data_IF_358057286503
#
_entry.id   IF_358057286503
#
_cell.length_a   1.000
_cell.length_b   1.000
_cell.length_c   1.000
_cell.angle_alpha   90.00
_cell.angle_beta   90.00
_cell.angle_gamma   90.00
#
_symmetry.space_group_name_H-M   'P 1'
#
loop_
_entity.id
_entity.type
_entity.pdbx_description
1 polymer ?
#
# COMPACT_ATOMS: atom_id res chain seq x y z
N UNK A 1 -11.32 -19.23 9.98
CA UNK A 1 -11.27 -17.79 10.56
C UNK A 1 -12.10 -16.57 10.34
N UNK A 2 -12.71 -16.13 11.41
CA UNK A 2 -13.42 -14.92 10.73
C UNK A 2 -12.93 -13.81 10.77
N UNK A 3 -13.29 -13.31 9.04
CA UNK A 3 -12.63 -12.02 8.32
C UNK A 3 -13.47 -11.20 8.86
N UNK A 4 -13.49 -10.51 10.39
CA UNK A 4 -14.49 -9.62 10.60
C UNK A 4 -13.30 -8.21 10.06
N UNK A 5 -14.24 -7.42 9.24
CA UNK A 5 -13.79 -6.25 8.67
C UNK A 5 -13.50 -4.98 10.17
N UNK A 6 -12.68 -4.70 9.98
CA UNK A 6 -12.97 -3.38 11.05
C UNK A 6 -13.88 -2.36 10.25
N UNK A 7 -15.40 -1.61 10.70
CA UNK A 7 -16.15 -0.99 10.58
C UNK A 7 -15.65 0.78 11.15
N UNK A 8 -16.39 1.41 10.36
CA UNK A 8 -15.95 3.17 11.22
C UNK A 8 -16.02 3.63 11.98
N UNK A 9 -16.99 3.08 12.76
CA UNK A 9 -17.06 3.38 14.43
C UNK A 9 -16.17 2.26 15.24
N UNK A 10 -15.59 1.75 14.53
CA UNK A 10 -14.50 0.90 15.61
C UNK A 10 -12.87 1.55 15.11
N UNK A 11 -12.89 2.10 14.02
CA UNK A 11 -11.93 2.80 13.51
C UNK A 11 -11.38 4.68 14.07
N UNK A 12 -13.10 4.76 14.21
CA UNK A 12 -13.56 6.20 14.91
C UNK A 12 -12.93 5.78 16.46
N UNK A 13 -13.35 5.59 17.13
CA UNK A 13 -12.93 4.97 18.52
C UNK A 13 -11.53 4.93 18.61
N UNK A 14 -10.98 4.11 18.18
CA UNK A 14 -9.67 3.64 17.98
C UNK A 14 -8.92 5.40 17.61
N UNK A 15 -9.27 5.99 16.79
CA UNK A 15 -8.24 7.36 16.48
C UNK A 15 -8.39 8.57 17.44
N UNK A 16 -10.09 8.67 17.95
CA UNK A 16 -9.61 9.29 19.19
C UNK A 16 -9.31 9.18 20.28
N UNK A 17 -9.13 7.76 20.90
CA UNK A 17 -8.32 7.55 21.65
C UNK A 17 -6.62 7.77 21.79
N UNK A 18 -6.44 7.45 19.88
CA UNK A 18 -5.23 8.29 19.78
C UNK A 18 -4.57 9.57 19.74
N UNK A 19 -5.61 9.88 19.34
CA UNK A 19 -5.83 11.71 19.02
C UNK A 19 -5.21 12.71 20.63
N UNK A 20 -6.21 11.37 21.71
CA UNK A 20 -5.66 11.85 23.18
C UNK A 20 -4.40 11.85 22.97
N UNK A 21 -3.60 10.48 22.84
CA UNK A 21 -2.21 10.04 23.35
C UNK A 21 -1.30 10.98 22.49
N UNK A 22 -1.68 11.12 21.27
CA UNK A 22 -0.57 11.96 20.49
C UNK A 22 -0.92 13.58 20.79
N UNK A 23 -1.84 14.46 21.51
CA UNK A 23 -2.08 16.18 22.53
C UNK A 23 -1.37 15.71 23.50
N UNK A 24 -1.17 14.50 24.17
CA UNK A 24 -0.78 14.12 25.92
C UNK A 24 1.10 15.11 25.43
N UNK A 25 0.85 15.26 26.55
CA UNK A 25 2.74 15.70 27.03
C UNK A 25 3.97 14.71 26.89
N UNK A 26 3.56 13.26 27.05
CA UNK A 26 4.17 12.01 27.18
C UNK A 26 4.30 11.56 26.06
N UNK A 27 3.32 12.08 24.60
CA UNK A 27 4.16 12.29 23.21
C UNK A 27 5.48 12.96 23.07
N UNK A 28 6.56 12.12 22.96
CA UNK A 28 7.79 12.80 22.81
C UNK A 28 7.88 13.56 20.49
N UNK A 29 7.13 13.00 20.38
CA UNK A 29 7.25 13.38 18.31
C UNK A 29 6.23 14.87 18.76
N UNK A 30 6.45 15.56 19.40
CA UNK A 30 5.42 17.11 19.31
C UNK A 30 5.69 17.63 18.25
N UNK A 31 4.81 18.60 17.25
CA UNK A 31 5.51 18.97 16.12
C UNK A 31 5.46 18.54 14.88
N UNK A 32 5.09 17.59 14.64
CA UNK A 32 5.41 16.46 13.46
C UNK A 32 3.94 16.10 12.90
N UNK A 33 4.15 15.41 11.45
CA UNK A 33 2.94 14.80 11.22
C UNK A 33 2.52 13.73 11.43
N UNK A 34 1.17 13.44 12.01
CA UNK A 34 0.80 11.76 11.95
C UNK A 34 0.88 11.08 10.62
N UNK A 35 1.18 10.28 10.84
CA UNK A 35 1.18 9.34 9.39
C UNK A 35 -0.17 8.05 9.72
N UNK A 36 -0.72 8.02 9.06
CA UNK A 36 -1.72 6.66 8.71
C UNK A 36 -1.76 6.18 7.99
N UNK A 37 -1.67 4.81 7.97
CA UNK A 37 -1.16 3.65 7.20
C UNK A 37 -2.14 2.46 6.96
N UNK A 38 -2.67 2.65 5.76
CA UNK A 38 -3.84 1.95 5.30
C UNK A 38 -3.04 0.19 5.02
N UNK A 39 -2.83 -0.85 5.37
CA UNK A 39 -2.61 -2.14 5.23
C UNK A 39 -3.50 -3.35 5.75
N UNK A 40 -3.07 -4.64 4.62
CA UNK A 40 -4.24 -5.66 5.07
C UNK A 40 -4.02 -6.99 4.53
N UNK A 41 -4.56 -7.15 3.79
CA UNK A 41 -4.72 -8.24 2.59
C UNK A 41 -5.24 -7.28 1.22
N UNK A 42 -6.20 -6.40 0.79
CA UNK A 42 -6.04 -5.85 0.11
C UNK A 42 -6.96 -3.99 0.51
N UNK A 43 -6.22 -3.30 0.51
CA UNK A 43 -7.12 -2.08 1.76
C UNK A 43 -8.20 -1.21 0.20
N UNK A 44 -7.98 -1.54 -0.91
CA UNK A 44 -8.70 -0.63 -1.70
C UNK A 44 -9.81 -1.64 -2.04
N UNK A 45 -9.96 -2.85 -1.26
CA UNK A 45 -11.38 -3.84 -0.85
C UNK A 45 -12.43 -3.10 -0.16
N UNK A 46 -12.02 -2.16 0.36
CA UNK A 46 -12.79 -2.00 1.56
C UNK A 46 -12.62 -0.38 1.35
N UNK A 47 -12.96 0.05 0.62
CA UNK A 47 -12.53 1.93 0.14
C UNK A 47 -13.58 2.79 0.80
N UNK A 48 -14.49 2.60 1.13
CA UNK A 48 -15.63 3.27 2.01
C UNK A 48 -15.38 3.42 3.32
N UNK A 49 -14.31 2.63 3.97
CA UNK A 49 -14.04 2.64 5.31
C UNK A 49 -12.44 3.96 4.89
N UNK A 50 -11.69 3.91 4.02
CA UNK A 50 -10.92 4.75 3.53
C UNK A 50 -11.06 5.95 3.54
N UNK A 51 -12.29 6.22 3.15
CA UNK A 51 -12.82 7.44 2.69
C UNK A 51 -13.25 7.99 4.30
N UNK A 52 -14.02 7.25 4.61
CA UNK A 52 -14.76 7.69 6.28
C UNK A 52 -13.62 8.13 6.82
N UNK A 53 -12.15 7.61 7.44
CA UNK A 53 -11.28 8.12 7.71
C UNK A 53 -10.87 9.08 7.70
N UNK A 54 -10.59 8.90 6.43
CA UNK A 54 -9.35 9.99 5.61
C UNK A 54 -10.46 11.36 5.49
N UNK A 55 -11.66 11.28 5.50
CA UNK A 55 -12.45 12.33 5.80
C UNK A 55 -12.82 12.65 6.98
N UNK A 56 -12.68 12.06 8.08
CA UNK A 56 -12.95 12.24 9.50
C UNK A 56 -11.85 12.73 9.65
N UNK A 57 -10.48 12.38 9.96
CA UNK A 57 -9.08 12.96 10.51
C UNK A 57 -8.85 14.52 10.27
N UNK A 58 -9.55 14.58 8.85
CA UNK A 58 -9.20 16.20 8.22
C UNK A 58 -9.77 16.74 8.95
N UNK A 59 -10.63 16.72 9.82
CA UNK A 59 -11.62 17.42 10.51
C UNK A 59 -11.26 17.73 12.29
N UNK A 60 -10.42 16.73 12.64
CA UNK A 60 -9.73 16.58 13.73
C UNK A 60 -8.54 17.78 13.82
N UNK A 61 -8.64 18.82 14.75
CA UNK A 61 -7.54 19.60 15.35
C UNK A 61 -6.63 19.21 16.60
N UNK A 62 -5.60 19.00 15.87
CA UNK A 62 -4.23 18.39 16.70
C UNK A 62 -3.63 19.46 17.04
N UNK A 63 -3.54 19.69 19.02
CA UNK A 63 -2.80 21.08 19.19
C UNK A 63 -1.34 20.89 19.32
N UNK A 64 -1.20 19.78 19.18
CA UNK A 64 0.74 19.68 18.84
C UNK A 64 1.52 19.08 17.82
N UNK A 65 0.02 18.80 16.78
CA UNK A 65 0.47 18.34 15.30
C UNK A 65 0.05 19.22 14.12
N UNK A 66 0.71 19.32 12.89
CA UNK A 66 0.87 19.99 11.96
C UNK A 66 -0.14 19.29 11.15
N UNK A 67 -0.50 18.21 10.80
CA UNK A 67 -1.32 17.17 9.91
C UNK A 67 -1.45 15.78 9.85
N UNK A 68 -2.18 14.81 9.21
CA UNK A 68 -2.16 13.93 8.88
C UNK A 68 -1.42 13.87 7.33
N UNK A 69 -0.54 13.02 7.39
CA UNK A 69 -0.45 12.05 6.10
C UNK A 69 -0.85 10.71 6.29
N UNK A 70 -0.85 10.01 5.00
CA UNK A 70 -1.48 9.12 4.14
C UNK A 70 -0.59 8.40 3.79
N UNK A 71 -0.81 7.19 4.15
CA UNK A 71 0.03 5.93 3.39
C UNK A 71 -0.60 4.51 3.09
N UNK A 72 -0.64 3.70 2.09
CA UNK A 72 -1.25 2.71 1.38
C UNK A 72 -0.34 1.97 0.67
N UNK A 73 0.02 0.48 1.50
CA UNK A 73 0.23 -0.69 0.61
C UNK A 73 -0.86 -1.57 0.05
N UNK A 74 -1.05 -1.61 -1.61
CA UNK A 74 -1.45 -2.25 -2.40
C UNK A 74 -1.15 -3.47 -3.24
N UNK A 75 -1.74 -4.26 -3.87
CA UNK A 75 -1.73 -5.11 -5.13
C UNK A 75 -1.84 -4.57 -6.13
N UNK A 76 -2.15 -3.09 -6.31
CA UNK A 76 -2.48 -2.36 -7.18
C UNK A 76 -3.33 -2.49 -8.34
N UNK A 77 -4.63 -3.92 -8.32
CA UNK A 77 -5.65 -4.18 -9.05
C UNK A 77 -6.64 -3.29 -9.39
N UNK A 78 -6.79 -2.22 -8.13
CA UNK A 78 -8.00 -1.40 -8.05
C UNK A 78 -7.54 -0.29 -8.20
N UNK A 79 -6.00 0.32 -8.60
CA UNK A 79 -6.04 1.28 -8.80
C UNK A 79 -6.94 2.72 -10.05
N UNK A 80 -7.30 2.12 -10.49
CA UNK A 80 -8.24 2.33 -11.61
C UNK A 80 -9.27 3.16 -11.25
N UNK A 81 -9.46 2.56 -10.25
CA UNK A 81 -11.12 2.81 -9.46
C UNK A 81 -10.91 4.41 -8.52
N UNK A 82 -10.06 4.38 -7.92
CA UNK A 82 -9.83 5.05 -6.84
C UNK A 82 -8.49 6.31 -6.79
N UNK A 83 -7.74 6.33 -8.19
CA UNK A 83 -6.26 7.10 -8.42
C UNK A 83 -6.77 7.99 -7.97
N UNK A 84 -8.25 8.81 -8.46
CA UNK A 84 -8.45 10.34 -8.48
C UNK A 84 -8.42 10.68 -6.71
N UNK A 85 -9.02 9.77 -5.89
CA UNK A 85 -9.28 10.31 -4.55
C UNK A 85 -7.44 10.09 -3.82
N UNK A 86 -6.68 9.03 -4.20
CA UNK A 86 -5.74 8.55 -3.66
C UNK A 86 -4.70 10.03 -4.37
N UNK A 87 -4.43 10.72 -4.93
CA UNK A 87 -4.22 11.25 -5.55
C UNK A 87 -5.01 13.02 -4.63
N UNK A 88 -6.17 12.80 -4.70
CA UNK A 88 -6.42 14.79 -3.88
C UNK A 88 -6.03 14.38 -3.05
N UNK A 89 -5.96 13.38 -2.28
CA UNK A 89 -5.20 13.31 -0.54
C UNK A 89 -3.87 13.07 -0.15
N UNK A 90 -2.93 13.29 -1.56
CA UNK A 90 -1.99 13.03 -1.48
C UNK A 90 -1.10 11.57 -1.15
N UNK A 91 -2.22 11.02 -0.68
CA UNK A 91 -1.65 9.01 -0.16
C UNK A 91 -0.38 8.79 -0.62
N UNK A 92 0.60 8.35 0.41
CA UNK A 92 1.93 7.93 -0.25
C UNK A 92 1.47 6.41 -0.57
N UNK A 93 2.20 5.43 -1.86
CA UNK A 93 1.92 4.30 -2.20
C UNK A 93 2.87 3.91 -2.49
N UNK A 94 2.59 2.63 -1.69
CA UNK A 94 3.73 1.47 -1.90
C UNK A 94 2.66 -0.36 -2.64
N UNK A 95 3.48 0.02 -3.83
CA UNK A 95 2.76 -1.00 -4.74
C UNK A 95 3.55 -1.66 -4.86
N UNK A 96 2.78 -3.21 -4.22
CA UNK A 96 3.29 -4.68 -4.51
C UNK A 96 3.75 -5.32 -6.22
N UNK A 97 4.70 -5.35 -6.60
CA UNK A 97 4.95 -5.83 -8.02
C UNK A 97 6.21 -6.53 -7.97
N UNK A 98 6.42 -8.06 -8.11
CA UNK A 98 7.41 -8.28 -7.99
C UNK A 98 8.60 -8.57 -9.41
N UNK A 99 8.42 -7.75 -9.99
CA UNK A 99 9.30 -7.13 -11.44
C UNK A 99 7.94 -7.53 -12.77
N UNK A 100 8.60 -7.74 -13.55
CA UNK A 100 8.23 -8.65 -15.10
C UNK A 100 7.19 -9.48 -15.03
N UNK A 101 6.77 -9.82 -15.81
CA UNK A 101 5.39 -10.87 -15.97
C UNK A 101 6.07 -12.26 -15.32
N UNK A 102 7.27 -12.53 -15.95
CA UNK A 102 7.73 -13.50 -15.52
C UNK A 102 7.85 -13.46 -14.23
N UNK A 103 8.31 -12.53 -13.39
CA UNK A 103 8.60 -12.59 -11.73
C UNK A 103 7.49 -12.76 -11.26
N UNK A 104 6.57 -12.04 -11.57
CA UNK A 104 4.69 -11.68 -10.98
C UNK A 104 4.17 -12.88 -11.28
N UNK A 105 4.97 -14.01 -11.39
CA UNK A 105 3.62 -15.20 -11.63
C UNK A 105 2.99 -15.76 -10.36
N UNK A 106 3.58 -15.78 -9.46
CA UNK A 106 2.76 -16.41 -8.02
C UNK A 106 2.15 -15.10 -7.68
N UNK A 107 1.32 -13.67 -8.34
CA UNK A 107 0.73 -12.83 -7.92
C UNK A 107 -0.55 -12.96 -8.74
N UNK A 108 -1.87 -14.35 -8.11
CA UNK A 108 -2.55 -14.25 -9.41
C UNK A 108 -3.88 -13.87 -8.18
N UNK A 109 -5.23 -13.57 -8.72
CA UNK A 109 -5.98 -13.60 -8.66
C UNK A 109 -7.04 -14.55 -7.47
N UNK A 110 -8.37 -14.67 -7.28
CA UNK A 110 -8.52 -15.80 -6.56
C UNK A 110 -9.22 -16.79 -7.32
N UNK A 111 -9.27 -16.49 -8.28
CA UNK A 111 -9.67 -17.31 -9.52
C UNK A 111 -8.15 -18.24 -9.89
N UNK A 112 -6.69 -17.61 -9.90
CA UNK A 112 -5.83 -17.85 -10.24
C UNK A 112 -5.23 -17.43 -11.76
N UNK A 113 -5.48 -16.25 -12.11
CA UNK A 113 -5.28 -15.45 -12.73
C UNK A 113 -4.09 -14.58 -12.65
N UNK A 114 -3.10 -14.65 -13.13
CA UNK A 114 -1.74 -14.00 -13.12
C UNK A 114 -2.25 -12.29 -12.96
N UNK A 115 -1.86 -11.23 -12.08
CA UNK A 115 -2.50 -10.28 -12.03
C UNK A 115 -1.84 -9.38 -12.74
N UNK A 116 -0.41 -9.31 -13.26
CA UNK A 116 0.52 -8.43 -13.57
C UNK A 116 0.07 -7.81 -14.99
N UNK A 117 -0.76 -7.82 -16.08
CA UNK A 117 -0.96 -7.02 -16.60
C UNK A 117 -2.14 -6.11 -16.82
N UNK A 118 -3.14 -6.09 -15.45
CA UNK A 118 -3.85 -5.48 -15.46
C UNK A 118 -3.31 -4.63 -14.29
N UNK A 119 -2.22 -4.55 -13.67
CA UNK A 119 -1.17 -3.82 -12.41
C UNK A 119 -0.14 -2.89 -13.02
N UNK A 120 0.41 -3.84 -14.20
CA UNK A 120 0.62 -2.70 -15.08
C UNK A 120 0.44 -1.70 -15.69
N UNK A 121 -1.07 -2.30 -16.27
CA UNK A 121 -1.94 -1.27 -17.01
C UNK A 121 -2.56 -0.04 -15.90
N UNK A 122 -2.68 -0.45 -14.83
CA UNK A 122 -3.13 0.58 -13.91
C UNK A 122 -2.18 1.53 -13.10
N UNK A 123 -0.64 1.37 -13.35
CA UNK A 123 0.80 1.86 -12.60
C UNK A 123 0.64 2.95 -14.26
N UNK A 124 0.61 2.40 -15.39
CA UNK A 124 1.24 3.09 -16.76
C UNK A 124 -0.32 4.41 -16.47
N UNK A 125 -1.46 3.89 -16.29
CA UNK A 125 -2.36 5.19 -16.30
C UNK A 125 -2.28 5.82 -15.01
N UNK A 126 -1.66 5.41 -14.27
CA UNK A 126 -1.66 6.40 -13.22
C UNK A 126 -0.76 6.98 -13.49
N UNK A 127 0.61 7.04 -13.60
CA UNK A 127 1.82 7.66 -14.32
C UNK A 127 1.57 8.55 -15.52
N UNK A 128 0.65 7.99 -16.19
CA UNK A 128 0.10 9.18 -17.65
C UNK A 128 -0.83 10.21 -17.21
N UNK A 129 -1.85 9.82 -16.08
CA UNK A 129 -2.78 10.82 -15.71
C UNK A 129 -2.21 11.78 -14.12
N UNK A 130 -1.10 11.57 -13.92
CA UNK A 130 -0.95 11.88 -12.78
C UNK A 130 0.53 12.02 -12.42
N UNK A 131 1.79 12.71 -13.59
CA UNK A 131 3.13 12.19 -13.43
C UNK A 131 3.56 12.64 -12.14
N UNK A 132 3.52 13.99 -11.63
CA UNK A 132 3.94 14.94 -10.44
C UNK A 132 3.29 13.99 -9.85
N UNK A 133 2.77 13.25 -8.70
CA UNK A 133 2.13 12.63 -7.55
C UNK A 133 2.89 11.42 -7.95
N UNK A 134 3.33 10.72 -9.17
CA UNK A 134 4.01 9.29 -9.52
C UNK A 134 5.24 9.13 -9.16
N UNK A 135 5.68 10.46 -9.05
CA UNK A 135 7.59 10.66 -9.13
C UNK A 135 7.19 10.74 -7.19
N UNK A 136 6.71 11.76 -6.60
CA UNK A 136 6.95 11.47 -5.39
C UNK A 136 6.35 11.11 -4.89
N UNK A 137 5.36 10.28 -5.19
CA UNK A 137 4.41 9.37 -4.28
C UNK A 137 4.10 8.08 -4.63
N UNK A 138 4.73 7.46 -5.25
CA UNK A 138 4.28 6.17 -5.85
C UNK A 138 6.01 5.58 -5.51
N UNK A 139 6.20 4.15 -4.87
CA UNK A 139 6.74 3.44 -4.43
C UNK A 139 6.71 2.42 -4.67
N UNK A 140 7.93 1.54 -5.05
CA UNK A 140 7.52 -0.30 -5.01
C UNK A 140 8.37 -1.57 -4.13
N UNK A 141 7.83 -2.45 -3.83
CA UNK A 141 7.68 -3.51 -3.17
C UNK A 141 7.79 -4.83 -4.19
N UNK A 142 8.83 -5.27 -3.27
CA UNK A 142 9.01 -6.57 -4.50
C UNK A 142 9.29 -8.11 -3.36
N UNK A 143 8.76 -8.73 -4.01
CA UNK A 143 9.05 -10.05 -2.76
C UNK A 143 10.56 -11.03 -3.97
N UNK A 144 11.20 -11.56 -3.85
CA UNK A 144 12.26 -12.08 -4.27
C UNK A 144 11.11 -13.80 -4.54
N UNK A 145 11.14 -14.18 -5.12
CA UNK A 145 10.77 -15.68 -5.71
C UNK A 145 11.36 -16.72 -6.47
N UNK A 146 11.24 -18.03 -6.53
CA UNK A 146 11.96 -18.68 -7.75
C UNK A 146 12.14 -18.29 -8.85
N UNK A 147 11.53 -17.30 -9.77
CA UNK A 147 11.53 -16.58 -11.11
C UNK A 147 12.28 -15.48 -10.91
N UNK A 148 12.95 -15.03 -9.74
CA UNK A 148 13.38 -13.76 -9.92
C UNK A 148 14.27 -13.96 -8.56
N UNK A 149 15.49 -12.66 -9.12
CA UNK A 149 16.71 -12.44 -8.60
C UNK A 149 16.32 -10.98 -8.42
N UNK A 150 17.44 -10.33 -7.50
CA UNK A 150 17.44 -9.00 -7.09
C UNK A 150 17.60 -8.08 -8.11
N UNK A 151 18.98 -8.58 -8.88
CA UNK A 151 19.39 -7.50 -10.13
C UNK A 151 18.47 -7.62 -11.31
N UNK A 152 17.22 -8.62 -11.44
CA UNK A 152 16.83 -8.49 -12.90
C UNK A 152 15.40 -7.70 -11.97
N UNK A 153 14.83 -7.45 -11.06
CA UNK A 153 13.69 -7.36 -10.23
C UNK A 153 13.66 -5.70 -10.40
N UNK A 154 15.37 -5.10 -9.88
CA UNK A 154 15.86 -3.89 -9.65
C UNK A 154 15.84 -3.01 -10.79
N UNK A 155 16.36 -4.23 -12.63
CA UNK A 155 16.80 -3.57 -13.42
C UNK A 155 15.24 -3.27 -14.33
N UNK A 156 14.27 -4.05 -14.00
CA UNK A 156 12.68 -4.27 -14.87
C UNK A 156 12.29 -2.47 -13.53
N UNK A 157 12.17 -2.26 -12.42
CA UNK A 157 11.59 -1.42 -11.97
C UNK A 157 12.19 -0.37 -12.02
N UNK A 158 13.49 -0.08 -12.29
CA UNK A 158 13.96 0.79 -12.84
C UNK A 158 13.95 1.48 -14.02
N UNK A 159 14.30 0.33 -14.99
CA UNK A 159 14.38 0.68 -16.69
C UNK A 159 12.53 1.25 -16.74
N UNK A 160 11.20 0.65 -16.23
CA UNK A 160 10.35 1.04 -16.85
C UNK A 160 9.74 2.33 -15.89
N UNK A 161 10.09 2.49 -14.89
CA UNK A 161 9.52 3.63 -13.68
C UNK A 161 10.23 4.89 -12.75
N UNK A 162 11.79 4.16 -13.60
CA UNK A 162 12.20 5.04 -12.70
C UNK A 162 12.20 5.47 -11.42
N UNK A 163 11.95 3.96 -11.06
CA UNK A 163 12.08 3.90 -9.42
C UNK A 163 13.29 2.56 -9.06
N UNK A 164 13.41 3.02 -7.58
CA UNK A 164 14.55 1.91 -6.88
C UNK A 164 13.32 1.00 -5.99
N UNK A 165 12.72 -0.20 -6.42
CA UNK A 165 11.94 -1.18 -5.41
C UNK A 165 12.88 -1.03 -4.14
N UNK A 166 11.72 -0.95 -2.92
CA UNK A 166 11.87 -1.88 -1.81
C UNK A 166 12.28 -3.79 -2.30
N UNK A 167 13.24 -4.29 -2.10
CA UNK A 167 13.36 -6.04 -2.44
C UNK A 167 13.12 -6.67 -1.00
N UNK A 168 12.36 -8.06 -0.57
CA UNK A 168 12.29 -8.54 0.35
C UNK A 168 12.13 -10.19 0.48
N UNK A 169 12.47 -10.85 0.96
CA UNK A 169 12.71 -12.18 0.42
C UNK A 169 11.09 -12.77 1.44
N UNK A 170 10.71 -13.55 0.72
CA UNK A 170 9.62 -14.42 1.71
C UNK A 170 10.24 -14.97 3.13
N UNK A 171 9.24 -14.73 3.60
CA UNK A 171 9.42 -15.94 4.90
C UNK A 171 8.61 -16.77 5.13
N UNK A 172 8.74 -18.08 5.02
CA UNK A 172 8.19 -19.02 5.29
C UNK A 172 7.26 -18.95 6.31
N UNK A 173 7.07 -18.26 7.16
CA UNK A 173 5.75 -18.34 8.16
C UNK A 173 4.46 -17.80 7.47
N UNK A 174 3.69 -19.03 7.62
CA UNK A 174 2.21 -19.57 6.49
C UNK A 174 2.51 -19.81 5.58
N UNK A 175 3.94 -19.95 5.08
CA UNK A 175 3.40 -20.95 3.24
C UNK A 175 3.06 -22.23 3.54
N UNK A 176 1.50 -22.75 3.39
CA UNK A 176 1.30 -24.35 3.41
C UNK A 176 2.36 -25.54 3.13
N UNK A 177 2.27 -26.43 3.96
CA UNK A 177 3.25 -27.55 3.94
C UNK A 177 3.51 -28.07 2.27
N UNK A 178 2.85 -28.21 1.38
CA UNK A 178 2.74 -28.38 0.14
C UNK A 178 2.97 -27.51 -0.69
N UNK A 179 3.02 -26.25 -0.65
CA UNK A 179 3.79 -25.22 -1.53
C UNK A 179 5.30 -24.44 -0.93
N UNK A 180 5.92 -25.32 -0.68
CA UNK A 180 7.34 -24.81 -0.24
C UNK A 180 8.45 -24.66 -1.29
N UNK A 181 8.20 -25.76 -2.24
CA UNK A 181 9.18 -25.62 -3.50
C UNK A 181 8.97 -24.74 -4.21
N UNK A 182 7.62 -24.10 -4.08
CA UNK A 182 7.81 -22.78 -4.98
C UNK A 182 8.74 -21.59 -4.13
N UNK A 183 9.03 -21.87 -2.98
CA UNK A 183 10.12 -21.05 -2.59
C UNK A 183 11.31 -21.01 -2.21
N UNK A 184 11.84 -21.78 -2.89
CA UNK A 184 13.07 -22.45 -2.34
C UNK A 184 14.47 -21.73 -4.02
#
# INVERSE_FOLDING_TARGET
PRHDSMNFEQAKVLIDHLVVLWDSDLNLSQGGNIMLGFYGGEPLINFRLIEQIVEYVQTLHLKNHSTFLFSMTTNGILLDRYMDFLVKHEVSLLISLDGNSVHNQLRVDKKGTPSFDRVYANINLLRERYPGYFKRKVHFNSVLNCYSNAESVHQFIYGEFNKVPGIETITYTGVKKGKMEHFR
#
